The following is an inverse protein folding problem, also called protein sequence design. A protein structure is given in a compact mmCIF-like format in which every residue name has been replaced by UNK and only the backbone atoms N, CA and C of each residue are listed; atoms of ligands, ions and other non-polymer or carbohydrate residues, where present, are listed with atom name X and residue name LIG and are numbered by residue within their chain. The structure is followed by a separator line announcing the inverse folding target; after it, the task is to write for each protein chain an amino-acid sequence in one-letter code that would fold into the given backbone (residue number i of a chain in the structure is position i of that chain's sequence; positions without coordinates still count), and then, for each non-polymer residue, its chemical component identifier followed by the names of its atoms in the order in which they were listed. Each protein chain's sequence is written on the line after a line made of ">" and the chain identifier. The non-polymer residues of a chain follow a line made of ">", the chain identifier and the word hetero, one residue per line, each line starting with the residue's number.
data_IF_577629466542
#
_entry.id   IF_577629466542
#
_cell.length_a   1.000
_cell.length_b   1.000
_cell.length_c   1.000
_cell.angle_alpha   90.00
_cell.angle_beta   90.00
_cell.angle_gamma   90.00
#
_symmetry.space_group_name_H-M   'P 1'
#
loop_
_entity.id
_entity.type
_entity.pdbx_description
1 polymer ?
#
# COMPACT_ATOMS: atom_id res chain seq x y z
N UNK A 1 5.09 -12.36 9.47
CA UNK A 1 5.35 -10.78 9.77
C UNK A 1 4.33 -10.70 10.49
N UNK A 2 5.20 -9.89 11.50
CA UNK A 2 4.66 -9.15 12.53
C UNK A 2 2.94 -7.86 11.87
N UNK A 3 1.94 -7.89 12.32
CA UNK A 3 1.14 -7.31 11.66
C UNK A 3 1.09 -5.76 11.89
N UNK A 4 1.92 -4.78 12.81
CA UNK A 4 2.38 -3.64 13.27
C UNK A 4 3.57 -3.33 11.64
N UNK A 5 4.50 -4.34 11.49
CA UNK A 5 5.39 -4.17 10.68
C UNK A 5 4.83 -3.75 9.07
N UNK A 6 3.56 -4.80 8.69
CA UNK A 6 2.64 -4.76 7.57
C UNK A 6 2.29 -3.47 7.23
N UNK A 7 0.94 -2.60 8.57
CA UNK A 7 0.73 -1.46 8.50
C UNK A 7 1.57 -0.47 7.93
N UNK A 8 2.82 -0.33 8.79
CA UNK A 8 3.80 0.59 8.79
C UNK A 8 4.67 0.67 7.12
N UNK A 9 4.73 -0.55 6.53
CA UNK A 9 4.86 -1.04 4.83
C UNK A 9 3.77 -0.45 4.01
N UNK A 10 2.60 -0.51 4.21
CA UNK A 10 1.22 -0.16 3.32
C UNK A 10 1.38 1.52 3.75
N UNK A 11 1.62 1.68 4.58
CA UNK A 11 1.57 3.50 5.58
C UNK A 11 2.49 4.65 4.25
N UNK A 12 3.86 3.68 4.16
CA UNK A 12 4.60 4.29 3.82
C UNK A 12 4.36 3.96 1.80
N UNK A 13 3.97 2.85 1.62
CA UNK A 13 3.49 2.85 0.20
C UNK A 13 2.72 3.59 -0.17
N UNK A 14 1.77 3.80 0.62
CA UNK A 14 0.78 5.22 0.09
C UNK A 14 1.46 6.40 0.09
N UNK A 15 2.07 6.88 1.15
CA UNK A 15 2.66 8.32 1.68
C UNK A 15 3.52 8.28 0.56
N UNK A 16 4.41 7.62 0.00
CA UNK A 16 4.93 7.86 -1.02
C UNK A 16 4.12 7.76 -2.92
N UNK A 17 3.61 7.30 -3.00
CA UNK A 17 2.42 7.59 -3.60
C UNK A 17 1.50 8.99 -3.88
N UNK A 18 1.34 9.33 -2.93
CA UNK A 18 0.71 10.84 -2.96
C UNK A 18 1.70 12.02 -2.96
N UNK A 19 3.29 11.47 -2.56
CA UNK A 19 4.39 13.03 -2.92
C UNK A 19 5.21 12.81 -4.36
N UNK A 20 4.90 11.14 -5.19
CA UNK A 20 4.91 11.22 -6.11
C UNK A 20 3.80 11.82 -7.11
N UNK A 21 2.35 11.54 -6.94
CA UNK A 21 1.40 12.34 -7.31
C UNK A 21 1.98 13.69 -7.68
N UNK A 22 1.45 14.37 -6.36
CA UNK A 22 1.70 15.86 -6.15
C UNK A 22 3.37 16.22 -7.24
N UNK A 23 4.18 15.49 -6.94
CA UNK A 23 5.46 15.68 -8.17
C UNK A 23 5.16 15.84 -9.29
N UNK A 24 3.67 15.00 -9.98
CA UNK A 24 3.67 14.49 -11.23
C UNK A 24 4.13 13.18 -11.88
N UNK A 25 4.54 12.53 -10.87
CA UNK A 25 4.92 11.37 -11.14
C UNK A 25 3.48 10.05 -11.19
N UNK A 26 3.08 10.11 -12.09
CA UNK A 26 1.84 10.07 -12.14
C UNK A 26 1.21 8.20 -12.47
N UNK A 27 2.30 7.90 -13.15
CA UNK A 27 2.45 6.51 -13.81
C UNK A 27 2.91 5.68 -12.36
N UNK A 28 4.06 6.11 -11.88
CA UNK A 28 4.69 5.61 -10.41
C UNK A 28 3.70 5.70 -9.23
N UNK A 29 3.13 6.42 -9.04
CA UNK A 29 2.08 6.77 -8.50
C UNK A 29 0.51 6.10 -8.18
N UNK A 30 0.43 5.61 -9.13
CA UNK A 30 -1.05 3.99 -9.87
C UNK A 30 -0.56 3.54 -9.22
N UNK A 31 0.98 3.09 -9.62
CA UNK A 31 1.49 1.47 -9.17
C UNK A 31 1.45 1.27 -7.57
N UNK A 32 2.06 2.44 -7.45
CA UNK A 32 2.21 2.35 -5.75
C UNK A 32 0.61 2.18 -4.76
N UNK A 33 -0.34 2.77 -5.43
CA UNK A 33 -1.73 3.25 -4.60
C UNK A 33 -2.40 1.55 -5.24
N UNK A 34 -2.02 1.06 -6.54
CA UNK A 34 -3.00 -0.38 -6.56
C UNK A 34 -2.17 -1.45 -6.23
N UNK A 35 -0.66 -1.33 -6.03
CA UNK A 35 -0.02 -2.34 -4.94
C UNK A 35 -0.35 -1.87 -3.50
N UNK A 36 -0.86 -1.00 -2.84
CA UNK A 36 -0.82 -0.58 -1.40
C UNK A 36 -2.62 -1.11 -1.32
N UNK A 37 -3.30 -1.04 -2.14
CA UNK A 37 -4.87 -2.08 -2.31
C UNK A 37 -4.94 -2.94 -2.46
N UNK A 38 -3.66 -3.80 -3.24
CA UNK A 38 -4.06 -4.96 -2.90
C UNK A 38 -3.14 -5.80 -1.89
N UNK A 39 -2.22 -5.42 -1.56
CA UNK A 39 -1.66 -5.88 -0.11
C UNK A 39 -2.36 -5.21 1.19
N UNK A 40 -3.30 -4.53 1.17
CA UNK A 40 -4.22 -4.06 2.51
C UNK A 40 -5.48 -5.66 1.98
N UNK A 41 -5.78 -5.58 0.98
CA UNK A 41 -7.17 -6.68 0.52
C UNK A 41 -6.18 -8.20 0.87
N UNK A 42 -5.43 -8.55 0.37
CA UNK A 42 -5.19 -9.80 0.63
C UNK A 42 -4.24 -10.21 1.86
N UNK A 43 -4.51 -9.34 2.74
CA UNK A 43 -3.76 -9.14 4.36
C UNK A 43 -5.11 -9.93 5.38
N UNK A 44 -6.18 -8.66 4.95
CA UNK A 44 -7.55 -8.48 5.31
C UNK A 44 -8.30 -10.05 5.28
N UNK A 45 -8.16 -10.72 4.01
CA UNK A 45 -8.45 -11.95 3.45
C UNK A 45 -8.21 -12.96 4.17
N UNK A 46 -6.75 -12.73 4.65
CA UNK A 46 -5.56 -13.72 4.86
C UNK A 46 -6.39 -13.61 6.75
N UNK A 47 -6.58 -12.61 7.09
CA UNK A 47 -7.13 -12.93 8.30
C UNK A 47 -8.19 -13.19 8.75
N UNK A 48 -9.54 -12.90 7.75
CA UNK A 48 -10.58 -13.67 7.39
C UNK A 48 -10.71 -15.23 7.64
N UNK A 49 -10.15 -16.17 6.46
CA UNK A 49 -9.49 -16.93 6.06
C UNK A 49 -9.18 -17.88 7.52
N UNK A 50 -8.89 -17.15 8.47
CA UNK A 50 -8.36 -17.89 9.24
C UNK A 50 -9.31 -18.09 11.03
#
# INVERSE_FOLDING_TARGET
>A
MNDFKADVILGLIFMTGIFGFISGEFIISTVLFASAAIYSNVNLTRRLSK
#
